data_IF_241222150427
#
_entry.id   IF_241222150427
#
_cell.length_a   1.000
_cell.length_b   1.000
_cell.length_c   1.000
_cell.angle_alpha   90.00
_cell.angle_beta   90.00
_cell.angle_gamma   90.00
#
_symmetry.space_group_name_H-M   'P 1'
#
loop_
_entity.id
_entity.type
_entity.pdbx_description
1 polymer ?
#
# COMPACT_ATOMS: atom_id res chain seq x y z
N UNK A 1 -9.97 -4.05 21.71
CA UNK A 1 -11.09 -3.52 22.04
C UNK A 1 -11.18 -2.14 21.32
N UNK A 2 -12.57 -1.96 20.87
CA UNK A 2 -13.16 -0.57 19.85
C UNK A 2 -12.98 0.58 20.83
N UNK A 3 -12.71 1.84 20.42
CA UNK A 3 -12.19 3.45 20.79
C UNK A 3 -13.63 3.70 21.71
N UNK A 4 -13.62 3.90 22.92
CA UNK A 4 -14.44 4.08 23.25
C UNK A 4 -14.93 5.73 23.00
N UNK A 5 -14.19 6.38 22.66
CA UNK A 5 -14.78 7.66 22.03
C UNK A 5 -14.30 7.73 20.40
N UNK A 6 -15.40 7.81 19.53
CA UNK A 6 -15.20 7.62 18.36
C UNK A 6 -14.30 8.67 17.86
N UNK A 7 -13.39 8.22 16.74
CA UNK A 7 -12.61 9.11 16.13
C UNK A 7 -13.67 10.00 14.96
N UNK A 8 -12.94 12.19 15.17
CA UNK A 8 -13.26 12.75 14.24
C UNK A 8 -13.32 12.14 12.69
N UNK A 9 -14.66 11.77 12.05
CA UNK A 9 -14.56 11.49 10.95
C UNK A 9 -13.70 12.23 9.70
N UNK A 10 -12.88 13.41 9.98
CA UNK A 10 -11.97 13.91 9.44
C UNK A 10 -10.57 13.52 9.93
N UNK A 11 -10.10 12.42 10.52
CA UNK A 11 -9.68 12.11 10.97
C UNK A 11 -8.35 11.53 9.73
N UNK A 12 -7.53 11.48 9.65
CA UNK A 12 -6.51 10.18 8.73
C UNK A 12 -6.85 8.95 9.54
N UNK A 13 -6.62 8.28 8.27
CA UNK A 13 -6.93 6.56 8.75
C UNK A 13 -5.20 6.43 9.34
N UNK A 14 -5.45 5.54 10.84
CA UNK A 14 -4.21 5.38 11.01
C UNK A 14 -3.00 4.88 9.89
N UNK A 15 -3.68 3.73 8.75
CA UNK A 15 -2.00 3.85 7.77
C UNK A 15 -1.84 4.99 7.17
N UNK A 16 -2.53 5.74 7.03
CA UNK A 16 -2.08 7.11 6.09
C UNK A 16 -1.17 7.79 6.82
N UNK A 17 -1.51 7.77 8.30
CA UNK A 17 -0.57 8.44 9.45
C UNK A 17 0.89 7.83 9.23
N UNK A 18 1.00 6.24 9.05
CA UNK A 18 1.94 6.00 8.88
C UNK A 18 2.68 5.75 7.64
N UNK A 19 2.13 6.09 6.43
CA UNK A 19 2.61 6.41 5.41
C UNK A 19 3.04 8.41 5.08
N UNK A 20 2.08 8.59 5.87
CA UNK A 20 2.94 10.24 6.12
C UNK A 20 4.53 10.25 6.83
N UNK A 21 4.27 9.65 7.85
CA UNK A 21 5.41 9.40 8.18
C UNK A 21 6.63 8.80 7.82
N UNK A 22 6.41 7.80 7.15
CA UNK A 22 7.33 7.08 6.69
C UNK A 22 8.03 8.28 5.59
N UNK A 23 6.79 8.93 4.36
CA UNK A 23 7.66 10.04 3.53
C UNK A 23 8.31 11.01 4.15
N UNK A 24 8.32 11.49 5.33
CA UNK A 24 8.96 12.53 6.22
C UNK A 24 9.88 12.00 6.69
N UNK A 25 10.19 10.51 7.13
CA UNK A 25 11.23 9.96 7.22
C UNK A 25 12.35 9.93 6.24
N UNK A 26 12.20 9.79 4.97
CA UNK A 26 12.85 9.24 3.64
C UNK A 26 13.37 11.00 3.44
N UNK A 27 12.45 12.17 3.50
CA UNK A 27 13.37 13.32 4.11
C UNK A 27 12.06 14.52 2.89
N UNK A 28 10.71 13.91 2.86
CA UNK A 28 9.57 14.86 2.31
C UNK A 28 9.43 15.27 3.44
N UNK A 29 9.32 16.95 3.14
CA UNK A 29 8.24 17.61 4.15
C UNK A 29 6.81 17.19 4.61
N UNK A 30 6.58 16.86 5.68
CA UNK A 30 4.97 16.16 6.16
C UNK A 30 4.45 16.74 5.28
N UNK A 31 3.76 18.28 4.85
CA UNK A 31 2.75 18.39 4.04
C UNK A 31 2.81 18.37 2.88
N UNK A 32 4.18 18.05 1.91
CA UNK A 32 4.50 17.53 0.77
C UNK A 32 4.25 16.08 0.72
N UNK A 33 4.15 15.11 1.72
CA UNK A 33 3.96 13.82 1.45
C UNK A 33 2.69 13.51 0.95
N UNK A 34 2.63 12.71 -0.64
CA UNK A 34 1.67 12.11 -1.16
C UNK A 34 1.61 10.66 -1.00
N UNK A 35 0.54 10.29 -0.13
CA UNK A 35 -0.01 9.26 0.92
C UNK A 35 -0.11 8.06 -0.11
N UNK A 36 -0.76 8.67 -1.67
CA UNK A 36 -1.02 7.55 -2.47
C UNK A 36 -0.16 7.43 -3.24
N UNK A 37 0.60 8.21 -3.44
CA UNK A 37 2.48 7.64 -4.34
C UNK A 37 2.74 6.78 -3.39
N UNK A 38 2.90 7.14 -2.01
CA UNK A 38 3.78 5.88 -1.01
C UNK A 38 2.36 4.74 -0.87
N UNK A 39 1.48 4.69 -0.88
CA UNK A 39 0.11 3.58 -1.01
C UNK A 39 0.55 2.84 -2.13
N UNK A 40 0.84 3.34 -3.12
CA UNK A 40 1.19 2.50 -4.41
C UNK A 40 2.59 2.15 -4.35
N UNK A 41 3.24 2.60 -3.64
CA UNK A 41 4.98 2.38 -4.06
C UNK A 41 4.57 0.21 -3.13
N UNK A 42 4.22 0.56 -2.44
CA UNK A 42 4.71 -0.46 -1.54
C UNK A 42 3.99 -2.06 -2.06
N UNK A 43 2.73 -2.01 -2.50
CA UNK A 43 2.44 -3.39 -3.35
C UNK A 43 3.33 -3.63 -4.96
N UNK A 44 3.59 -2.51 -5.58
CA UNK A 44 4.36 -2.40 -6.67
C UNK A 44 5.75 -3.04 -6.33
N UNK A 45 6.72 -2.60 -5.35
CA UNK A 45 7.54 -3.35 -4.84
C UNK A 45 7.18 -4.67 -4.75
N UNK A 46 6.19 -5.46 -3.87
CA UNK A 46 6.05 -6.70 -3.67
C UNK A 46 6.10 -7.20 -5.37
N UNK A 47 5.00 -6.92 -5.82
CA UNK A 47 4.49 -7.60 -6.89
C UNK A 47 5.70 -7.50 -7.72
N UNK A 48 6.59 -6.76 -8.40
CA UNK A 48 7.96 -7.02 -8.53
C UNK A 48 8.58 -7.90 -8.59
N UNK A 49 8.94 -7.64 -7.01
CA UNK A 49 9.98 -8.62 -6.25
C UNK A 49 9.07 -10.50 -6.55
N UNK A 50 7.91 -10.80 -6.56
CA UNK A 50 7.32 -11.83 -6.85
C UNK A 50 7.06 -12.12 -9.03
N UNK A 51 7.26 -11.05 -8.89
CA UNK A 51 7.29 -11.44 -10.23
C UNK A 51 8.57 -12.12 -11.08
N UNK A 52 9.59 -11.71 -9.88
CA UNK A 52 11.02 -12.32 -10.45
C UNK A 52 11.39 -13.70 -9.78
N UNK A 53 11.10 -13.72 -8.57
CA UNK A 53 10.71 -15.33 -7.97
C UNK A 53 10.17 -16.21 -8.27
N UNK A 54 11.01 -17.30 -8.74
CA UNK A 54 10.42 -18.91 -9.38
C UNK A 54 9.63 -19.38 -8.43
N UNK A 55 9.38 -19.38 -7.45
CA UNK A 55 8.96 -19.91 -6.34
C UNK A 55 7.60 -19.34 -6.01
N UNK A 56 6.91 -18.35 -6.75
CA UNK A 56 5.97 -17.59 -6.55
C UNK A 56 5.09 -17.44 -8.20
N UNK A 57 3.87 -17.47 -7.26
CA UNK A 57 2.95 -17.69 -8.48
C UNK A 57 2.59 -16.56 -10.12
N UNK A 58 3.38 -15.72 -9.10
CA UNK A 58 3.62 -14.48 -10.43
C UNK A 58 4.57 -14.68 -10.80
N UNK A 59 5.44 -15.59 -10.99
CA UNK A 59 6.66 -15.77 -11.89
C UNK A 59 6.48 -15.52 -13.39
N UNK A 60 7.15 -14.52 -13.91
CA UNK A 60 6.86 -14.26 -15.17
C UNK A 60 6.06 -13.48 -15.73
N UNK A 61 5.05 -13.19 -15.22
CA UNK A 61 3.80 -12.14 -15.29
C UNK A 61 4.65 -10.64 -15.17
N UNK A 62 3.94 -9.91 -16.31
CA UNK A 62 4.24 -8.04 -15.77
C UNK A 62 3.79 -7.25 -15.14
N UNK A 63 4.56 -6.96 -14.02
CA UNK A 63 4.33 -6.51 -12.62
C UNK A 63 3.49 -5.44 -12.74
N UNK A 64 3.23 -4.73 -13.95
CA UNK A 64 2.47 -3.37 -13.87
C UNK A 64 0.68 -3.56 -14.27
N UNK A 65 0.72 -5.12 -15.47
CA UNK A 65 -0.72 -5.80 -15.48
C UNK A 65 -1.01 -6.15 -14.20
N UNK A 66 -0.40 -6.64 -13.35
CA UNK A 66 -0.81 -7.19 -11.85
C UNK A 66 -1.30 -5.81 -11.36
N UNK A 67 -0.58 -5.06 -10.80
CA UNK A 67 -0.75 -4.07 -10.03
C UNK A 67 -2.28 -3.95 -10.81
N UNK A 68 -2.69 -3.26 -11.94
CA UNK A 68 -3.95 -2.94 -12.36
C UNK A 68 -4.66 -3.63 -12.18
N UNK A 69 -4.60 -5.08 -11.96
CA UNK A 69 -6.06 -6.08 -11.38
C UNK A 69 -6.28 -5.93 -9.92
N UNK A 70 -5.43 -5.28 -9.30
CA UNK A 70 -5.83 -4.68 -7.83
C UNK A 70 -6.66 -3.78 -7.23
N UNK A 71 -7.42 -4.14 -6.36
CA UNK A 71 -8.78 -2.93 -6.22
C UNK A 71 -8.36 -2.61 -4.47
N UNK A 72 -9.12 -1.51 -4.07
CA UNK A 72 -8.89 -1.07 -3.17
C UNK A 72 -7.59 -0.06 -2.76
N UNK A 73 -7.18 0.52 -1.57
CA UNK A 73 -6.72 1.23 -1.13
C UNK A 73 -5.76 1.16 0.23
N UNK A 74 -4.72 1.56 0.23
CA UNK A 74 -4.26 0.65 1.81
C UNK A 74 -4.59 -0.46 2.40
N UNK A 75 -4.44 -1.04 3.11
CA UNK A 75 -4.75 -2.68 3.16
C UNK A 75 -4.91 -3.35 2.87
N UNK A 76 -6.53 -2.39 2.66
CA UNK A 76 -7.39 -3.94 1.78
C UNK A 76 -6.74 -4.05 0.75
N UNK A 77 -5.60 -3.40 0.22
CA UNK A 77 -5.27 -3.79 -1.47
C UNK A 77 -4.22 -4.68 -1.66
N UNK A 78 -3.45 -4.90 -0.31
CA UNK A 78 -2.89 -5.84 0.44
C UNK A 78 -3.31 -7.70 -0.04
N UNK A 79 -4.44 -7.41 0.92
CA UNK A 79 -5.63 -8.49 1.30
C UNK A 79 -6.34 -9.09 -0.47
N UNK A 80 -5.93 -8.06 -1.39
CA UNK A 80 -6.39 -8.05 -2.49
C UNK A 80 -5.61 -8.99 -3.42
N UNK A 81 -4.13 -8.52 -3.17
CA UNK A 81 -3.32 -9.17 -4.07
C UNK A 81 -3.32 -10.22 -3.59
N UNK A 82 -3.32 -10.96 -2.18
CA UNK A 82 -3.25 -12.37 -1.52
C UNK A 82 -4.46 -12.96 -1.80
N UNK A 83 -5.95 -12.76 -2.78
CA UNK A 83 -6.42 -13.71 -2.77
C UNK A 83 -6.58 -13.61 -4.35
N UNK A 84 -6.81 -12.37 -5.08
CA UNK A 84 -6.96 -12.34 -6.44
C UNK A 84 -5.75 -13.12 -7.41
N UNK A 85 -4.28 -12.91 -7.09
CA UNK A 85 -3.23 -13.06 -7.46
C UNK A 85 -2.61 -13.94 -7.54
#
# INVERSE_FOLDING_TARGET
>A
SDPAIPPSPDRPQEWEIMLRLAGALVGTPLPEVDVRAMDDLYPQGIIYTACQAADTPLFGRDPAAVFAELKGVGPERMIDLGIRV
#
